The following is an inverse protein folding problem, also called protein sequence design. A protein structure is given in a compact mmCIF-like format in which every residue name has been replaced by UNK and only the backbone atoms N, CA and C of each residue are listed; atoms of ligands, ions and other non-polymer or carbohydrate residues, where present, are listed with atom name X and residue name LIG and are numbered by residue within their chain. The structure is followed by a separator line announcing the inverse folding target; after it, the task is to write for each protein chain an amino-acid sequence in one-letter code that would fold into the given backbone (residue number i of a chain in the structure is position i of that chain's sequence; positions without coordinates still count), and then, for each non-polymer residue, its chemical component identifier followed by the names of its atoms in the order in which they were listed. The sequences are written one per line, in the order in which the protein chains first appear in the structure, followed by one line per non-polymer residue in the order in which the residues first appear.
data_IF_952243379882
#
_entry.id   IF_952243379882
#
_cell.length_a   1.000
_cell.length_b   1.000
_cell.length_c   1.000
_cell.angle_alpha   90.00
_cell.angle_beta   90.00
_cell.angle_gamma   90.00
#
_symmetry.space_group_name_H-M   'P 1'
#
loop_
_entity.id
_entity.type
_entity.pdbx_description
1 polymer ?
#
# COMPACT_ATOMS: atom_id res chain seq x y z
N UNK A 1 -3.50 11.47 -39.11
CA UNK A 1 -2.73 12.36 -38.52
C UNK A 1 -3.49 11.61 -36.56
N UNK A 2 -5.35 12.11 -37.03
CA UNK A 2 -5.66 11.41 -36.01
C UNK A 2 -6.06 10.08 -35.21
N UNK A 3 -6.14 9.10 -35.71
CA UNK A 3 -5.43 7.74 -35.74
C UNK A 3 -4.07 7.67 -35.16
N UNK A 4 -3.06 8.19 -35.03
CA UNK A 4 -1.65 7.96 -34.50
C UNK A 4 -1.76 8.85 -33.23
N UNK A 5 -2.40 9.94 -33.17
CA UNK A 5 -3.07 10.35 -31.94
C UNK A 5 -3.36 9.44 -31.06
N UNK A 6 -4.46 8.74 -31.41
CA UNK A 6 -5.51 7.98 -30.67
C UNK A 6 -4.73 6.65 -30.10
N UNK A 7 -4.16 5.85 -30.81
CA UNK A 7 -3.07 4.96 -30.93
C UNK A 7 -2.03 5.33 -29.74
N UNK A 8 -1.38 6.03 -29.95
CA UNK A 8 -0.44 6.94 -28.88
C UNK A 8 -0.55 7.15 -27.66
N UNK A 9 -2.23 7.78 -27.25
CA UNK A 9 -2.74 7.72 -26.58
C UNK A 9 -3.23 6.35 -25.52
N UNK A 10 -3.73 5.49 -26.47
CA UNK A 10 -4.21 3.97 -25.96
C UNK A 10 -2.85 3.44 -25.34
N UNK A 11 -1.69 3.50 -26.30
CA UNK A 11 -0.30 2.56 -25.72
C UNK A 11 -0.26 3.36 -24.39
N UNK A 12 -0.11 4.94 -24.03
CA UNK A 12 -0.19 5.39 -22.37
C UNK A 12 -0.86 4.80 -21.61
N UNK A 13 -2.13 4.57 -22.07
CA UNK A 13 -3.63 3.96 -21.04
C UNK A 13 -2.60 2.40 -20.92
N UNK A 14 -2.47 1.64 -21.61
CA UNK A 14 -2.01 0.18 -21.73
C UNK A 14 -1.10 0.19 -20.52
N UNK A 15 0.22 0.95 -20.55
CA UNK A 15 1.10 0.97 -20.42
C UNK A 15 1.05 1.54 -18.20
N UNK A 16 0.16 2.38 -18.28
CA UNK A 16 -0.47 2.77 -16.80
C UNK A 16 -1.46 1.41 -16.48
N UNK A 17 -1.88 1.26 -17.14
CA UNK A 17 -3.24 0.07 -16.32
C UNK A 17 -2.31 -1.13 -15.99
N UNK A 18 -1.30 -1.58 -16.95
CA UNK A 18 -0.39 -2.71 -16.32
C UNK A 18 0.79 -2.48 -14.89
N UNK A 19 1.05 -1.15 -15.17
CA UNK A 19 2.06 -0.71 -13.40
C UNK A 19 0.49 -0.95 -12.62
N UNK A 20 -0.55 -0.46 -12.78
CA UNK A 20 -1.51 -0.27 -11.62
C UNK A 20 -1.94 -1.65 -11.16
N UNK A 21 -1.93 -3.07 -12.78
CA UNK A 21 -2.81 -3.86 -11.61
C UNK A 21 -1.08 -4.70 -11.35
N UNK A 22 0.11 -4.63 -11.72
CA UNK A 22 1.26 -4.95 -11.07
C UNK A 22 1.38 -4.69 -9.48
N UNK A 23 0.76 -3.58 -9.57
CA UNK A 23 0.91 -2.65 -8.21
C UNK A 23 0.05 -3.35 -7.11
N UNK A 24 -1.29 -3.50 -7.67
CA UNK A 24 -2.10 -4.50 -6.81
C UNK A 24 -1.97 -5.20 -6.52
N UNK A 25 -1.48 -6.56 -7.42
CA UNK A 25 -1.21 -7.86 -7.25
C UNK A 25 -0.20 -7.57 -6.28
N UNK A 26 1.13 -6.88 -6.18
CA UNK A 26 2.19 -6.71 -5.01
C UNK A 26 1.75 -5.99 -3.71
N UNK A 27 0.70 -5.52 -3.46
CA UNK A 27 -0.52 -4.94 -2.45
C UNK A 27 -1.03 -6.50 -1.50
N UNK A 28 -1.51 -7.29 -3.07
CA UNK A 28 -2.22 -8.70 -2.26
C UNK A 28 -1.36 -9.79 -1.70
N UNK A 29 -0.15 -9.97 -2.61
CA UNK A 29 0.94 -10.08 -1.26
C UNK A 29 1.63 -9.95 -0.64
N UNK A 30 1.78 -8.62 -0.40
CA UNK A 30 1.78 -8.04 1.17
C UNK A 30 0.62 -7.99 2.23
N UNK A 31 -0.57 -7.64 1.56
CA UNK A 31 -1.73 -8.19 2.50
C UNK A 31 -2.06 -9.73 3.32
N UNK A 32 -1.52 -10.60 2.06
CA UNK A 32 -1.12 -12.19 2.33
C UNK A 32 -0.04 -12.48 3.05
N UNK A 33 1.28 -11.78 3.17
CA UNK A 33 2.08 -12.11 4.33
C UNK A 33 2.32 -12.04 5.60
N UNK A 34 1.06 -10.46 5.51
CA UNK A 34 1.15 -9.87 6.99
C UNK A 34 0.23 -10.87 7.51
N UNK A 35 0.31 -10.72 9.42
CA UNK A 35 -0.24 -11.62 10.60
C UNK A 35 -1.60 -11.16 10.75
N UNK A 36 -1.91 -12.26 10.76
CA UNK A 36 -3.71 -11.68 10.84
C UNK A 36 -3.76 -10.89 12.37
N UNK A 37 -3.01 -11.42 13.54
CA UNK A 37 -3.31 -10.65 14.92
C UNK A 37 -2.84 -9.29 14.83
N UNK A 38 -2.62 -8.70 13.79
CA UNK A 38 -2.03 -7.21 13.38
C UNK A 38 -3.57 -6.22 12.67
N UNK A 39 -3.88 -7.18 12.05
CA UNK A 39 -5.82 -6.17 11.56
C UNK A 39 -6.70 -6.13 13.03
N UNK A 40 -6.37 -7.11 13.24
CA UNK A 40 -7.52 -6.95 14.53
C UNK A 40 -6.57 -5.86 15.82
N UNK A 41 -5.81 -5.89 15.82
CA UNK A 41 -4.65 -4.73 16.84
C UNK A 41 -4.21 -3.56 16.53
N UNK A 42 -4.77 -3.31 15.27
CA UNK A 42 -4.60 -2.35 14.63
C UNK A 42 -6.28 -1.73 14.03
N UNK A 43 -7.47 -2.54 14.52
CA UNK A 43 -8.76 -1.72 15.17
C UNK A 43 -9.20 -1.65 13.43
N UNK A 44 -9.14 -2.43 12.30
CA UNK A 44 -8.94 -2.66 11.38
C UNK A 44 -9.95 -3.56 10.64
N UNK A 45 -10.52 -4.01 9.49
CA UNK A 45 -11.41 -4.93 9.03
C UNK A 45 -10.70 -5.88 9.02
N UNK A 46 -11.00 -7.31 8.81
CA UNK A 46 -10.46 -8.98 9.06
C UNK A 46 -9.32 -8.98 7.68
N UNK A 47 -8.18 -9.48 7.99
CA UNK A 47 -7.92 -9.85 6.66
C UNK A 47 -8.21 -10.68 5.78
N UNK A 48 -9.02 -11.47 5.67
CA UNK A 48 -9.56 -12.15 5.13
C UNK A 48 -10.82 -11.41 3.93
N UNK A 49 -11.41 -9.98 4.50
CA UNK A 49 -12.09 -9.11 3.81
C UNK A 49 -11.45 -8.18 2.78
N UNK A 50 -9.58 -7.76 3.62
CA UNK A 50 -8.62 -7.12 2.56
C UNK A 50 -8.45 -7.81 1.60
N UNK A 51 -7.92 -9.15 1.71
CA UNK A 51 -7.76 -10.04 0.52
C UNK A 51 -8.82 -10.87 -0.41
N UNK A 52 -10.02 -10.44 -0.06
CA UNK A 52 -11.11 -10.30 -0.83
C UNK A 52 -10.81 -8.80 -1.88
N UNK A 53 -11.16 -7.85 -1.43
CA UNK A 53 -10.95 -6.71 -1.93
C UNK A 53 -9.87 -6.49 -2.93
N UNK A 54 -8.59 -7.43 -2.53
CA UNK A 54 -7.09 -7.15 -3.43
C UNK A 54 -7.25 -8.14 -4.18
N UNK A 55 -7.78 -9.01 -4.14
CA UNK A 55 -8.59 -10.20 -5.41
C UNK A 55 -9.02 -9.54 -6.28
N UNK A 56 -10.30 -9.29 -6.04
CA UNK A 56 -10.89 -8.21 -6.95
C UNK A 56 -10.42 -7.20 -7.33
N UNK A 57 -9.42 -6.54 -6.55
CA UNK A 57 -9.01 -5.54 -7.66
C UNK A 57 -8.40 -6.05 -8.38
N UNK A 58 -7.11 -7.11 -8.32
CA UNK A 58 -6.54 -7.16 -8.92
C UNK A 58 -7.10 -8.13 -9.83
N UNK A 59 -7.95 -8.66 -9.88
CA UNK A 59 -8.77 -9.14 -11.21
C UNK A 59 -9.28 -7.88 -11.97
N UNK A 60 -9.87 -7.27 -11.60
CA UNK A 60 -10.55 -5.86 -12.44
C UNK A 60 -9.71 -5.22 -13.66
N UNK A 61 -8.34 -4.80 -12.58
CA UNK A 61 -7.05 -4.11 -13.48
C UNK A 61 -6.95 -5.05 -14.42
N UNK A 62 -6.55 -6.36 -14.49
CA UNK A 62 -5.85 -7.37 -15.37
C UNK A 62 -7.12 -7.84 -16.20
N UNK A 63 -8.50 -7.58 -16.10
CA UNK A 63 -9.17 -8.73 -16.77
C UNK A 63 -10.11 -7.28 -17.91
N UNK A 64 -10.36 -6.32 -16.82
CA UNK A 64 -11.21 -5.43 -18.00
C UNK A 64 -10.42 -3.92 -18.30
N UNK A 65 -10.58 -3.10 -19.47
CA UNK A 65 -9.42 -2.08 -19.85
C UNK A 65 -10.08 -1.05 -18.74
N UNK A 66 -9.22 -0.22 -18.32
CA UNK A 66 -8.96 0.79 -17.47
C UNK A 66 -10.20 1.90 -17.13
N UNK A 67 -10.17 2.50 -18.94
CA UNK A 67 -11.47 3.11 -18.95
C UNK A 67 -12.57 2.88 -18.83
N UNK A 68 -12.96 1.28 -18.44
CA UNK A 68 -14.29 0.80 -17.99
C UNK A 68 -14.78 1.35 -16.62
N UNK A 69 -15.79 1.58 -15.74
CA UNK A 69 -16.21 2.23 -14.84
C UNK A 69 -15.74 1.07 -13.72
N UNK A 70 -15.44 -0.36 -13.79
CA UNK A 70 -15.52 -1.59 -12.99
C UNK A 70 -14.17 -1.34 -12.02
N UNK A 71 -12.88 -1.05 -13.06
CA UNK A 71 -11.51 -0.96 -12.71
C UNK A 71 -11.73 -0.17 -11.47
N UNK A 72 -12.22 0.93 -11.48
CA UNK A 72 -12.11 2.21 -10.69
C UNK A 72 -12.19 1.90 -9.40
N UNK A 73 -13.19 0.78 -9.24
CA UNK A 73 -13.42 0.42 -7.83
C UNK A 73 -12.13 -0.12 -6.90
N UNK A 74 -11.32 -1.50 -8.08
CA UNK A 74 -10.35 -2.10 -8.01
C UNK A 74 -9.17 -0.84 -7.48
N UNK A 75 -8.47 0.14 -7.95
CA UNK A 75 -7.79 1.22 -7.68
C UNK A 75 -8.45 1.78 -6.14
N UNK A 76 -9.49 2.24 -6.12
CA UNK A 76 -10.14 2.74 -4.92
C UNK A 76 -9.74 1.89 -3.48
N UNK A 77 -9.78 0.18 -3.81
CA UNK A 77 -9.48 -0.69 -2.90
C UNK A 77 -8.03 -0.79 -2.65
N UNK A 78 -7.21 -0.72 -3.83
CA UNK A 78 -5.89 -0.63 -4.13
C UNK A 78 -5.21 0.52 -3.18
N UNK A 79 -6.02 1.64 -3.40
CA UNK A 79 -5.68 2.66 -2.88
C UNK A 79 -5.61 3.06 -1.26
N UNK A 80 -6.75 2.55 -0.84
CA UNK A 80 -7.41 2.66 0.71
C UNK A 80 -6.26 1.87 1.44
N UNK A 81 -6.43 0.49 1.10
CA UNK A 81 -4.99 -0.44 1.47
C UNK A 81 -4.17 -0.04 1.59
N UNK A 82 -3.11 0.38 0.84
CA UNK A 82 -1.95 1.80 0.52
C UNK A 82 -1.93 2.66 2.16
N UNK A 83 -2.86 3.44 1.57
CA UNK A 83 -2.78 4.89 2.72
C UNK A 83 -3.52 4.57 3.95
N UNK A 84 -4.08 3.24 4.04
CA UNK A 84 -5.26 3.81 5.28
C UNK A 84 -4.39 2.08 6.16
N UNK A 85 -5.02 1.04 5.35
CA UNK A 85 -4.40 0.38 6.71
C UNK A 85 -3.05 -0.64 6.45
N UNK A 86 -2.31 -0.40 5.68
CA UNK A 86 -1.02 -0.77 5.16
C UNK A 86 0.16 -0.10 6.19
N UNK A 87 -0.38 1.66 6.72
CA UNK A 87 0.64 1.91 7.66
C UNK A 87 0.12 1.39 8.72
N UNK A 88 -1.05 1.51 9.38
CA UNK A 88 -1.50 0.81 10.06
C UNK A 88 -1.25 0.27 11.00
N UNK A 89 -1.30 -1.14 10.30
CA UNK A 89 -0.83 -2.48 10.52
C UNK A 89 1.11 -1.97 11.18
N UNK A 90 1.35 -1.93 10.01
CA UNK A 90 2.76 -1.47 10.10
C UNK A 90 3.12 -0.55 11.84
N UNK A 91 2.60 0.37 12.22
CA UNK A 91 2.07 0.88 13.18
C UNK A 91 2.22 -0.05 14.68
N UNK A 92 1.16 -1.05 14.63
CA UNK A 92 1.36 -1.94 15.34
C UNK A 92 1.92 -2.88 15.43
N UNK A 93 2.75 -3.45 14.63
CA UNK A 93 3.72 -4.71 13.81
C UNK A 93 4.94 -4.70 14.69
N UNK A 94 5.17 -2.99 15.10
CA UNK A 94 6.61 -2.87 16.05
C UNK A 94 7.41 -2.09 14.75
N UNK A 95 6.81 -1.60 13.67
CA UNK A 95 7.53 -0.97 12.33
C UNK A 95 7.26 0.68 12.62
N UNK A 96 6.77 1.14 13.53
CA UNK A 96 6.63 2.59 13.51
C UNK A 96 8.04 3.37 13.75
N UNK A 97 8.39 4.39 13.00
CA UNK A 97 9.12 5.25 12.93
C UNK A 97 10.02 5.20 14.42
N UNK A 98 11.26 4.50 13.89
CA UNK A 98 11.88 4.43 15.50
C UNK A 98 12.69 5.90 15.48
N UNK A 99 11.90 6.87 16.26
CA UNK A 99 12.05 8.08 16.16
C UNK A 99 13.47 7.81 17.23
N UNK A 100 14.37 8.15 17.03
CA UNK A 100 15.66 7.77 17.36
C UNK A 100 16.10 8.44 18.99
N UNK A 101 15.61 7.31 19.76
CA UNK A 101 16.15 7.94 21.37
C UNK A 101 17.53 8.66 20.85
N UNK A 102 17.97 9.41 20.92
CA UNK A 102 19.55 10.09 20.96
C UNK A 102 19.91 9.65 22.41
N UNK A 103 19.74 8.38 22.52
CA UNK A 103 20.45 7.80 23.96
C UNK A 103 22.42 8.07 23.84
N UNK A 104 22.62 9.79 24.51
CA UNK A 104 23.62 9.77 25.05
C UNK A 104 24.01 9.41 26.41
N UNK A 105 23.30 7.97 26.64
CA UNK A 105 23.86 7.41 27.67
C UNK A 105 25.09 6.43 27.30
N UNK A 106 26.18 6.93 27.30
CA UNK A 106 27.12 6.29 27.37
C UNK A 106 27.76 6.31 28.82
N UNK A 107 28.31 5.57 29.32
CA UNK A 107 28.93 5.13 30.62
C UNK A 107 29.57 6.48 31.56
N UNK A 108 29.34 8.13 30.59
CA UNK A 108 30.03 9.48 30.82
C UNK A 108 28.70 10.06 30.13
N UNK A 109 27.93 9.89 30.74
CA UNK A 109 26.60 10.84 30.73
C UNK A 109 27.26 12.57 30.88
N UNK A 110 26.56 13.52 30.64
CA UNK A 110 27.15 15.21 30.74
C UNK A 110 27.27 15.80 31.49
N UNK A 111 28.92 16.01 31.51
CA UNK A 111 29.20 16.54 32.98
C UNK A 111 28.53 17.98 32.77
N UNK A 112 27.29 17.99 33.79
CA UNK A 112 26.72 19.32 34.34
C UNK A 112 27.19 19.66 35.82
N UNK A 113 28.19 19.60 35.83
CA UNK A 113 29.42 20.48 37.20
C UNK A 113 29.56 22.35 36.64
N UNK A 114 28.18 22.77 37.63
CA UNK A 114 28.40 24.36 37.33
C UNK A 114 29.55 24.95 38.19
N UNK A 115 29.83 26.35 37.54
CA UNK A 115 30.51 27.55 38.25
C UNK A 115 29.20 28.56 37.57
#
# INVERSE_FOLDING_TARGET
MGSVLIYGFQNVLDWLQLVLGIYAAVMLIDAAVRREDAYRAADKQSKGMWLIFLVIATALLFLLPLMSFLPIMGVIAVIVYTVDVRPAIKQVAGGGPRRGGSSSDGPYGPYNGGR
#
